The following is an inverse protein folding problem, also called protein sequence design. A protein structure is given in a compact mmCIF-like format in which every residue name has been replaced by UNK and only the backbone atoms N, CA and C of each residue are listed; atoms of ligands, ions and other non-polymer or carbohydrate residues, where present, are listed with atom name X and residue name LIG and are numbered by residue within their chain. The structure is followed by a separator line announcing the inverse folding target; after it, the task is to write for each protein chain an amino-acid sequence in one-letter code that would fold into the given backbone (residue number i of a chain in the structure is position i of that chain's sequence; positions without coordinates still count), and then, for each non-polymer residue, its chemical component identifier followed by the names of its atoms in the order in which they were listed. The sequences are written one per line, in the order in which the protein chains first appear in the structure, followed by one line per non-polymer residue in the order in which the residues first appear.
data_IF_075450864367
#
_entry.id   IF_075450864367
#
_cell.length_a   1.000
_cell.length_b   1.000
_cell.length_c   1.000
_cell.angle_alpha   90.00
_cell.angle_beta   90.00
_cell.angle_gamma   90.00
#
_symmetry.space_group_name_H-M   'P 1'
#
loop_
_entity.id
_entity.type
_entity.pdbx_description
1 polymer ?
#
# COMPACT_ATOMS: atom_id res chain seq x y z
N UNK A 1 2.38 3.39 -27.86
CA UNK A 1 2.72 2.32 -26.76
C UNK A 1 1.50 1.67 -26.99
N UNK A 2 1.48 -0.58 -26.82
CA UNK A 2 0.23 -1.20 -26.08
C UNK A 2 -0.27 -0.90 -25.43
N UNK A 3 -1.48 -0.63 -25.08
CA UNK A 3 -2.41 -1.33 -23.87
C UNK A 3 -2.49 -2.44 -23.45
N UNK A 4 -2.42 -2.65 -21.99
CA UNK A 4 -2.68 -4.18 -21.54
C UNK A 4 -3.78 -4.33 -21.53
N UNK A 5 -3.96 -5.52 -21.79
CA UNK A 5 -5.11 -6.45 -21.61
C UNK A 5 -4.90 -7.70 -20.39
N UNK A 6 -5.39 -7.32 -19.21
CA UNK A 6 -6.04 -8.52 -18.80
C UNK A 6 -7.50 -9.62 -18.88
N UNK A 7 -6.48 -10.97 -18.78
CA UNK A 7 -7.75 -11.82 -18.83
C UNK A 7 -8.14 -12.69 -17.49
N UNK A 8 -9.10 -12.35 -17.05
CA UNK A 8 -9.28 -12.82 -15.35
C UNK A 8 -10.94 -12.71 -15.75
N UNK A 9 -11.34 -13.96 -15.83
CA UNK A 9 -12.80 -15.07 -15.55
C UNK A 9 -13.11 -14.97 -14.44
N UNK A 10 -12.84 -14.13 -13.59
CA UNK A 10 -13.60 -14.53 -12.16
C UNK A 10 -13.39 -12.87 -11.40
N UNK A 11 -13.68 -11.76 -12.06
CA UNK A 11 -13.83 -10.51 -11.75
C UNK A 11 -14.13 -10.12 -10.30
N UNK A 12 -13.56 -9.16 -9.33
CA UNK A 12 -13.97 -9.13 -8.14
C UNK A 12 -13.26 -7.73 -7.49
N UNK A 13 -14.12 -7.28 -5.75
CA UNK A 13 -13.38 -5.94 -5.64
C UNK A 13 -11.68 -6.44 -5.34
N UNK A 14 -11.75 -7.48 -4.99
CA UNK A 14 -10.06 -7.94 -4.89
C UNK A 14 -9.14 -7.62 -5.69
N UNK A 15 -9.52 -8.39 -6.71
CA UNK A 15 -8.88 -8.31 -8.27
C UNK A 15 -8.75 -6.42 -8.72
N UNK A 16 -10.32 -6.13 -8.48
CA UNK A 16 -9.90 -4.00 -8.85
C UNK A 16 -9.28 -3.83 -8.46
N UNK A 17 -9.21 -3.55 -6.97
CA UNK A 17 -7.89 -2.99 -6.03
C UNK A 17 -7.06 -3.33 -6.62
N UNK A 18 -6.00 -4.83 -6.67
CA UNK A 18 -4.66 -4.52 -6.92
C UNK A 18 -4.65 -4.16 -8.20
N UNK A 19 -5.59 -4.49 -9.18
CA UNK A 19 -5.09 -4.06 -10.43
C UNK A 19 -5.10 -2.69 -11.04
N UNK A 20 -6.23 -2.26 -10.16
CA UNK A 20 -5.85 -0.57 -10.19
C UNK A 20 -4.61 0.28 -9.26
N UNK A 21 -4.28 -0.39 -8.00
CA UNK A 21 -3.05 -0.19 -7.42
C UNK A 21 -1.99 -0.13 -8.51
N UNK A 22 -1.65 -1.95 -9.12
CA UNK A 22 -0.14 -2.36 -9.78
C UNK A 22 -0.23 -1.40 -11.42
N UNK A 23 -1.25 -1.20 -11.98
CA UNK A 23 -1.74 -0.37 -12.97
C UNK A 23 -1.86 0.81 -13.12
N UNK A 24 -2.43 1.14 -12.63
CA UNK A 24 -2.89 3.07 -12.16
C UNK A 24 -1.98 3.73 -11.56
N UNK A 25 -1.85 3.21 -10.22
CA UNK A 25 -0.93 3.89 -8.96
C UNK A 25 0.68 3.89 -9.45
N UNK A 26 0.99 2.18 -9.33
CA UNK A 26 2.16 2.17 -9.40
C UNK A 26 2.99 2.69 -11.02
N UNK A 27 2.66 1.54 -12.01
CA UNK A 27 2.90 1.25 -13.33
C UNK A 27 2.71 2.34 -13.85
N UNK A 28 1.38 3.21 -14.22
CA UNK A 28 1.07 4.67 -14.57
C UNK A 28 0.79 3.59 -16.27
N UNK A 29 0.32 2.60 -16.31
CA UNK A 29 -0.46 1.98 -17.53
C UNK A 29 -1.88 2.01 -18.15
N UNK A 30 -1.37 2.37 -19.35
CA UNK A 30 -3.11 1.69 -19.98
C UNK A 30 -3.67 0.49 -19.93
N UNK A 31 -4.81 0.61 -19.16
CA UNK A 31 -5.10 -1.63 -18.92
C UNK A 31 -6.72 -1.09 -19.44
N UNK A 32 -7.14 -2.36 -19.71
CA UNK A 32 -8.11 -3.45 -19.33
C UNK A 32 -8.28 -4.43 -19.04
N UNK A 33 -9.39 -5.07 -18.59
CA UNK A 33 -10.28 -6.30 -18.20
C UNK A 33 -10.72 -7.08 -18.95
N UNK A 34 -10.81 -8.20 -19.40
CA UNK A 34 -11.83 -9.15 -19.72
C UNK A 34 -12.00 -10.51 -19.23
N UNK A 35 -13.29 -10.56 -19.18
CA UNK A 35 -13.72 -12.39 -18.76
C UNK A 35 -14.02 -13.35 -19.77
N UNK A 36 -14.02 -12.49 -21.58
CA UNK A 36 -14.43 -13.11 -22.46
C UNK A 36 -12.48 -13.78 -23.13
N UNK A 37 -12.63 -15.02 -23.77
CA UNK A 37 -11.83 -15.25 -24.20
C UNK A 37 -11.44 -15.27 -25.24
N UNK A 38 -12.34 -15.58 -26.40
CA UNK A 38 -12.66 -14.52 -27.40
C UNK A 38 -12.49 -13.12 -27.37
N UNK A 39 -12.52 -12.51 -26.79
CA UNK A 39 -11.60 -10.94 -26.61
C UNK A 39 -10.71 -10.83 -26.60
N UNK A 40 -9.83 -11.62 -24.99
CA UNK A 40 -8.46 -11.26 -25.22
C UNK A 40 -7.79 -12.03 -26.13
N UNK A 41 -7.98 -13.23 -26.72
CA UNK A 41 -7.18 -13.97 -28.28
C UNK A 41 -7.42 -13.07 -29.10
N UNK A 42 -8.20 -12.47 -29.66
CA UNK A 42 -8.26 -11.52 -30.62
C UNK A 42 -7.76 -10.67 -30.54
N UNK A 43 -7.26 -9.74 -29.28
CA UNK A 43 -6.63 -8.22 -29.26
C UNK A 43 -5.12 -8.42 -29.19
N UNK A 44 -4.50 -7.05 -30.02
CA UNK A 44 -3.30 -6.95 -30.57
C UNK A 44 -2.95 -6.66 -29.39
N UNK A 45 -3.12 -6.21 -28.06
CA UNK A 45 -2.48 -5.35 -26.85
C UNK A 45 -1.59 -6.85 -26.00
N UNK A 46 -0.73 -6.10 -25.28
CA UNK A 46 0.49 -6.91 -24.26
C UNK A 46 -0.71 -7.77 -22.96
N UNK A 47 -0.67 -8.99 -23.76
CA UNK A 47 -1.81 -9.78 -23.18
C UNK A 47 -1.06 -10.58 -21.24
N UNK A 48 -1.69 -10.19 -20.84
CA UNK A 48 -1.57 -10.61 -19.22
C UNK A 48 -2.86 -11.49 -18.82
N UNK A 49 -2.26 -13.20 -18.67
CA UNK A 49 -3.27 -13.82 -18.29
C UNK A 49 -3.42 -14.25 -16.24
N UNK A 50 -4.79 -14.19 -15.86
CA UNK A 50 -5.07 -14.83 -14.51
C UNK A 50 -6.33 -14.99 -14.50
N UNK A 51 -5.79 -16.54 -14.75
CA UNK A 51 -6.95 -17.62 -15.02
C UNK A 51 -6.75 -18.98 -13.96
N UNK A 52 -5.19 -19.59 -14.10
CA UNK A 52 -4.99 -20.43 -13.34
C UNK A 52 -4.98 -21.12 -14.42
N UNK A 53 -4.91 -21.10 -15.70
CA UNK A 53 -5.09 -22.14 -16.26
C UNK A 53 -3.37 -21.39 -17.81
N UNK A 54 -2.57 -21.52 -18.59
CA UNK A 54 -1.87 -21.52 -19.40
C UNK A 54 -2.18 -21.20 -20.36
N UNK A 55 -1.78 -19.92 -21.10
CA UNK A 55 -2.23 -19.58 -22.68
C UNK A 55 -1.02 -19.27 -23.16
N UNK A 56 -0.88 -19.70 -24.32
CA UNK A 56 0.12 -19.40 -25.26
C UNK A 56 0.23 -18.11 -25.16
N UNK A 57 1.30 -17.13 -25.65
CA UNK A 57 1.28 -15.99 -26.38
C UNK A 57 0.88 -15.07 -25.25
N UNK A 58 0.86 -15.28 -24.19
CA UNK A 58 0.22 -14.66 -22.89
C UNK A 58 1.45 -14.54 -22.25
N UNK A 59 1.51 -13.43 -21.11
CA UNK A 59 2.30 -13.47 -20.05
C UNK A 59 1.64 -14.03 -18.75
N UNK A 60 1.61 -15.36 -18.49
CA UNK A 60 1.26 -16.34 -17.65
C UNK A 60 1.68 -15.79 -15.91
N UNK A 61 0.32 -15.33 -15.32
CA UNK A 61 0.52 -15.24 -13.70
C UNK A 61 0.27 -16.36 -13.05
N UNK A 62 1.14 -16.89 -12.20
CA UNK A 62 0.25 -18.15 -11.25
C UNK A 62 -1.14 -17.70 -10.39
N UNK A 63 -2.05 -18.20 -10.34
CA UNK A 63 -3.16 -18.15 -9.77
C UNK A 63 -3.69 -18.41 -8.36
N UNK A 64 -3.49 -18.00 -7.30
CA UNK A 64 -3.85 -19.04 -6.09
C UNK A 64 -5.06 -18.94 -5.69
N UNK A 65 -6.38 -18.01 -6.53
CA UNK A 65 -7.63 -17.81 -6.30
C UNK A 65 -7.77 -17.22 -5.11
N UNK A 66 -6.75 -16.60 -3.95
CA UNK A 66 -7.00 -16.05 -2.69
C UNK A 66 -7.95 -14.61 -2.90
N UNK A 67 -7.28 -14.06 -4.18
CA UNK A 67 -8.56 -12.97 -4.38
C UNK A 67 -9.05 -13.08 -4.95
N UNK A 68 -10.33 -14.42 -4.94
CA UNK A 68 -11.55 -14.94 -5.11
C UNK A 68 -12.13 -15.38 -4.00
N UNK A 69 -11.74 -15.30 -3.02
CA UNK A 69 -12.48 -15.63 -1.70
C UNK A 69 -13.00 -14.06 -1.08
N UNK A 70 -14.21 -14.74 -0.81
CA UNK A 70 -15.14 -13.79 -0.49
C UNK A 70 -15.59 -14.02 1.11
N UNK A 71 -15.50 -14.63 1.74
CA UNK A 71 -14.64 -14.47 3.21
C UNK A 71 -13.33 -14.11 3.87
N UNK A 72 -13.42 -13.11 4.95
CA UNK A 72 -12.56 -12.51 5.57
C UNK A 72 -11.98 -14.27 6.31
N UNK A 73 -11.00 -14.56 6.27
CA UNK A 73 -10.34 -15.74 7.02
C UNK A 73 -8.86 -15.80 7.49
N UNK A 74 -8.94 -15.92 9.01
CA UNK A 74 -7.38 -15.97 8.90
C UNK A 74 -6.67 -16.76 7.97
N UNK A 75 -5.53 -16.80 7.28
CA UNK A 75 -4.57 -16.81 6.44
C UNK A 75 -3.57 -16.36 6.15
N UNK A 76 -2.03 -17.45 5.95
CA UNK A 76 -1.14 -16.93 6.07
C UNK A 76 -0.46 -17.39 5.21
N UNK A 77 0.09 -16.62 4.12
CA UNK A 77 0.42 -17.34 2.77
C UNK A 77 2.20 -18.03 2.98
N UNK A 78 2.25 -19.16 2.30
CA UNK A 78 3.45 -19.48 1.94
C UNK A 78 4.17 -18.89 1.19
N UNK A 79 6.17 -18.74 1.76
CA UNK A 79 6.70 -17.37 1.66
C UNK A 79 7.78 -18.45 1.12
N UNK A 80 8.88 -17.79 0.53
CA UNK A 80 10.39 -18.34 -0.12
C UNK A 80 10.65 -16.79 -0.46
N UNK A 81 12.38 -17.27 -0.66
CA UNK A 81 13.47 -16.61 -0.74
C UNK A 81 14.16 -16.30 -2.54
N UNK A 82 13.21 -15.61 -3.27
CA UNK A 82 13.95 -15.93 -4.36
C UNK A 82 15.09 -14.26 -4.83
N UNK A 83 16.19 -15.00 -5.14
CA UNK A 83 17.36 -13.37 -5.32
C UNK A 83 17.60 -12.75 -4.68
N UNK A 84 17.51 -12.96 -3.44
CA UNK A 84 16.77 -11.95 -2.01
C UNK A 84 15.65 -10.65 -2.27
N UNK A 85 14.43 -11.23 -2.95
CA UNK A 85 13.40 -11.18 -3.13
C UNK A 85 12.65 -11.68 -1.65
N UNK A 86 11.74 -11.49 -1.17
CA UNK A 86 10.82 -12.24 -0.12
C UNK A 86 9.30 -12.54 -1.15
N UNK A 87 8.88 -13.66 -1.81
CA UNK A 87 7.69 -13.68 -2.58
C UNK A 87 6.76 -14.43 -1.73
N UNK A 88 5.55 -13.99 -1.85
CA UNK A 88 4.26 -14.66 -1.28
C UNK A 88 3.51 -15.34 -2.22
N UNK A 89 3.02 -16.45 -2.02
CA UNK A 89 2.36 -17.27 -2.25
C UNK A 89 2.93 -18.32 -4.02
N UNK A 90 4.14 -18.68 -3.96
CA UNK A 90 5.17 -19.20 -4.21
C UNK A 90 4.36 -20.56 -5.34
N UNK A 91 4.51 -20.24 -6.44
CA UNK A 91 4.09 -20.99 -7.40
C UNK A 91 5.21 -21.58 -8.83
N UNK A 92 5.75 -22.95 -8.55
CA UNK A 92 6.72 -23.54 -9.46
C UNK A 92 6.08 -24.09 -10.38
N UNK A 93 5.17 -23.89 -11.24
CA UNK A 93 4.12 -24.54 -12.55
C UNK A 93 4.89 -24.30 -13.82
N UNK A 94 5.96 -23.22 -13.80
CA UNK A 94 6.85 -23.27 -15.24
C UNK A 94 5.98 -21.86 -15.91
N UNK A 95 5.34 -20.72 -15.08
CA UNK A 95 4.23 -19.69 -15.44
C UNK A 95 5.49 -18.67 -15.59
N UNK A 96 5.17 -17.68 -16.22
CA UNK A 96 6.09 -16.18 -16.73
C UNK A 96 6.46 -15.75 -15.20
N UNK A 97 5.92 -15.93 -14.00
CA UNK A 97 6.57 -15.63 -12.82
C UNK A 97 6.47 -16.85 -11.89
N UNK A 98 6.97 -17.09 -10.87
CA UNK A 98 7.22 -18.01 -10.03
C UNK A 98 6.39 -17.96 -8.38
N UNK A 99 5.62 -16.96 -8.24
CA UNK A 99 3.94 -16.77 -7.56
C UNK A 99 2.91 -15.57 -7.86
N UNK A 100 1.94 -15.97 -7.35
CA UNK A 100 1.12 -15.07 -7.94
C UNK A 100 1.45 -13.69 -7.26
N UNK A 101 1.70 -12.71 -8.15
CA UNK A 101 2.26 -10.96 -7.97
C UNK A 101 0.99 -10.74 -7.53
N UNK A 102 -0.39 -11.30 -7.67
CA UNK A 102 -1.65 -9.98 -7.15
C UNK A 102 -1.88 -10.18 -6.41
N UNK A 103 -2.04 -11.72 -5.65
CA UNK A 103 -1.94 -11.93 -4.46
C UNK A 103 -1.06 -11.79 -3.51
N UNK A 104 -0.25 -11.74 -3.72
CA UNK A 104 1.24 -11.10 -2.89
C UNK A 104 1.14 -9.82 -2.88
N UNK A 105 1.15 -9.04 -3.66
CA UNK A 105 0.58 -7.26 -3.43
C UNK A 105 -1.08 -7.01 -3.13
N UNK A 106 -1.94 -7.71 -3.15
CA UNK A 106 -3.01 -7.59 -2.06
C UNK A 106 -2.81 -7.70 -1.18
N UNK A 107 -2.22 -9.14 -0.63
CA UNK A 107 -1.65 -9.36 0.74
C UNK A 107 -1.54 -7.99 1.32
N UNK A 108 0.37 -7.87 1.46
CA UNK A 108 1.00 -6.56 1.72
C UNK A 108 -0.39 -5.34 1.98
N UNK A 109 -0.73 -4.59 0.60
CA UNK A 109 -1.32 -3.42 0.55
C UNK A 109 -2.26 -3.20 1.44
N UNK A 110 -3.49 -4.48 1.21
CA UNK A 110 -4.74 -4.21 2.23
C UNK A 110 -4.10 -4.36 3.57
N UNK A 111 -3.34 -4.93 4.08
CA UNK A 111 -2.68 -5.39 5.81
C UNK A 111 -3.64 -6.57 5.97
N UNK A 112 -4.08 -7.47 5.46
CA UNK A 112 -4.82 -8.47 5.10
C UNK A 112 -5.01 -9.44 6.81
N UNK A 113 -3.46 -9.35 6.98
CA UNK A 113 -3.24 -10.03 8.18
C UNK A 113 -4.10 -9.06 10.00
N UNK A 114 -4.21 -7.54 9.37
CA UNK A 114 -4.56 -6.97 10.78
C UNK A 114 -5.80 -7.15 11.17
N UNK A 115 -6.98 -7.83 9.80
CA UNK A 115 -7.99 -7.75 10.11
C UNK A 115 -8.32 -9.12 10.86
N UNK A 116 -7.47 -9.96 10.70
CA UNK A 116 -7.60 -11.51 11.45
C UNK A 116 -7.12 -12.03 12.36
N UNK A 117 -5.69 -11.03 12.82
CA UNK A 117 -5.41 -11.03 14.24
C UNK A 117 -6.52 -10.50 15.11
N UNK A 118 -5.81 -11.12 16.35
CA UNK A 118 -6.71 -11.04 17.82
C UNK A 118 -5.86 -9.92 18.44
N UNK A 119 -4.52 -10.14 18.23
CA UNK A 119 -3.54 -9.58 19.37
C UNK A 119 -3.53 -8.18 18.98
N UNK A 120 -3.80 -7.63 20.03
CA UNK A 120 -3.63 -5.75 20.24
C UNK A 120 -2.38 -5.06 21.15
N UNK A 121 -2.04 -4.29 20.61
CA UNK A 121 -1.13 -3.41 22.14
C UNK A 121 -1.80 -2.94 22.94
N UNK A 122 -1.38 -2.17 23.76
CA UNK A 122 -2.17 -1.28 24.85
C UNK A 122 -3.04 -0.12 23.75
N UNK A 123 -3.27 -0.02 22.41
CA UNK A 123 -3.51 0.98 22.48
C UNK A 123 -4.50 0.54 20.95
N UNK A 124 -4.73 -0.80 21.31
CA UNK A 124 -5.37 -1.43 19.82
C UNK A 124 -5.12 -1.38 18.83
N UNK A 125 -3.78 -1.27 18.54
CA UNK A 125 -3.14 -1.76 17.16
C UNK A 125 -2.67 -2.90 16.77
N UNK A 126 -2.55 -3.26 15.69
CA UNK A 126 -1.85 -4.80 15.12
C UNK A 126 -0.43 -4.55 15.45
N UNK A 127 0.31 -5.78 16.14
CA UNK A 127 1.52 -5.34 16.33
C UNK A 127 2.89 -5.40 15.50
N UNK A 128 3.35 -4.47 14.97
CA UNK A 128 4.34 -4.66 13.87
C UNK A 128 4.93 -5.89 13.78
N UNK A 129 5.39 -6.68 14.76
CA UNK A 129 6.07 -7.83 15.73
C UNK A 129 5.39 -9.11 15.12
N UNK A 130 4.15 -8.80 14.81
CA UNK A 130 3.27 -10.27 14.84
C UNK A 130 2.90 -9.94 13.27
N UNK A 131 3.70 -8.79 12.13
CA UNK A 131 3.81 -9.08 10.65
C UNK A 131 4.21 -10.06 10.06
N UNK A 132 3.96 -10.37 9.05
CA UNK A 132 4.72 -11.29 7.84
C UNK A 132 6.19 -10.19 7.76
N UNK A 133 6.18 -9.17 7.48
CA UNK A 133 7.10 -8.11 6.91
C UNK A 133 8.41 -8.34 8.21
N UNK A 134 8.01 -8.52 9.42
CA UNK A 134 9.08 -8.29 10.46
C UNK A 134 9.04 -9.50 10.80
N UNK A 135 8.99 -10.68 10.78
CA UNK A 135 9.31 -12.07 11.21
C UNK A 135 9.93 -12.04 9.92
N UNK A 136 9.94 -12.07 8.66
CA UNK A 136 10.71 -12.45 7.60
C UNK A 136 12.16 -11.17 7.05
N UNK A 137 11.56 -10.54 8.10
CA UNK A 137 12.82 -9.09 7.89
C UNK A 137 12.92 -8.62 6.51
N UNK A 138 11.48 -8.31 6.17
CA UNK A 138 11.30 -6.85 5.14
C UNK A 138 10.99 -5.78 5.59
N UNK A 139 10.59 -5.82 6.74
CA UNK A 139 9.69 -4.69 7.35
C UNK A 139 10.12 -3.10 6.29
N UNK A 140 11.15 -3.09 6.31
CA UNK A 140 11.90 -1.66 5.83
C UNK A 140 12.26 -1.48 4.38
N UNK A 141 11.49 -2.55 3.66
CA UNK A 141 11.81 -2.48 1.91
C UNK A 141 10.22 -2.42 1.56
N UNK A 142 10.48 -1.45 0.38
CA UNK A 142 9.01 -1.69 -0.10
C UNK A 142 8.78 -2.72 -1.31
N UNK A 143 8.80 -4.21 -0.23
CA UNK A 143 8.34 -5.69 -1.52
C UNK A 143 7.52 -5.18 -2.34
N UNK A 144 6.46 -4.81 -2.13
CA UNK A 144 5.59 -4.78 -3.16
C UNK A 144 5.58 -3.80 -4.28
N UNK A 145 6.07 -2.69 -3.82
CA UNK A 145 6.94 -2.05 -5.47
C UNK A 145 8.22 -3.25 -5.84
N UNK A 146 8.92 -3.66 -5.30
CA UNK A 146 9.77 -4.09 -5.78
C UNK A 146 8.86 -5.38 -6.36
N UNK A 147 8.41 -6.19 -6.19
CA UNK A 147 7.35 -7.35 -7.09
C UNK A 147 6.70 -6.49 -8.17
N UNK A 148 6.45 -5.34 -7.97
CA UNK A 148 5.47 -5.12 -9.40
C UNK A 148 6.85 -4.36 -10.69
N UNK A 149 7.93 -4.14 -9.83
CA UNK A 149 8.80 -3.80 -10.74
C UNK A 149 9.64 -4.61 -11.37
N UNK A 150 9.55 -5.70 -10.88
CA UNK A 150 10.18 -6.88 -11.11
C UNK A 150 9.21 -7.54 -12.19
N UNK A 151 8.11 -7.93 -12.11
CA UNK A 151 7.04 -8.11 -12.66
C UNK A 151 7.07 -7.06 -13.91
N UNK A 152 7.16 -5.93 -13.86
CA UNK A 152 7.44 -5.07 -15.47
C UNK A 152 8.73 -5.64 -16.21
N UNK A 153 9.57 -5.48 -15.37
CA UNK A 153 10.98 -5.89 -16.01
C UNK A 153 10.85 -7.50 -16.92
N UNK A 154 10.09 -8.65 -15.84
CA UNK A 154 9.31 -9.79 -16.43
C UNK A 154 8.89 -9.75 -17.79
N UNK A 155 7.62 -9.05 -17.86
CA UNK A 155 6.85 -8.98 -18.86
C UNK A 155 7.47 -8.18 -20.27
N UNK A 156 8.47 -7.12 -19.98
CA UNK A 156 9.27 -6.59 -21.42
C UNK A 156 10.11 -7.65 -21.59
N UNK A 157 10.44 -8.36 -20.85
CA UNK A 157 11.49 -9.41 -21.64
C UNK A 157 10.36 -10.87 -22.82
N UNK A 158 9.06 -11.04 -22.66
CA UNK A 158 8.11 -11.32 -23.57
C UNK A 158 7.71 -10.30 -24.23
N UNK A 159 7.08 -8.89 -24.38
CA UNK A 159 6.67 -7.95 -24.95
C UNK A 159 7.37 -6.87 -24.72
N UNK A 160 8.35 -6.51 -25.72
CA UNK A 160 9.68 -5.36 -25.79
C UNK A 160 9.34 -4.26 -25.66
N UNK A 161 7.63 -4.12 -26.39
CA UNK A 161 6.95 -3.03 -27.10
C UNK A 161 5.84 -2.50 -25.42
N UNK A 162 5.90 -3.37 -24.41
CA UNK A 162 5.00 -3.03 -23.10
C UNK A 162 5.71 -1.97 -22.70
N UNK A 163 4.55 -1.20 -22.62
CA UNK A 163 4.74 0.30 -21.38
C UNK A 163 6.07 0.35 -20.64
N UNK A 164 6.88 1.47 -20.26
CA UNK A 164 7.59 1.84 -19.37
C UNK A 164 6.95 2.05 -18.26
N UNK A 165 7.49 1.55 -17.08
CA UNK A 165 6.50 2.25 -15.44
C UNK A 165 6.72 4.08 -15.70
N UNK A 166 5.92 4.46 -15.73
CA UNK A 166 5.85 6.35 -15.53
C UNK A 166 6.12 7.32 -14.52
N UNK A 167 5.90 6.61 -13.06
CA UNK A 167 6.44 6.70 -11.58
C UNK A 167 7.93 7.29 -11.60
N UNK A 168 8.25 8.66 -11.31
CA UNK A 168 8.87 8.94 -10.61
C UNK A 168 9.05 9.87 -9.33
N UNK A 169 10.39 9.69 -8.74
CA UNK A 169 10.36 10.22 -7.07
C UNK A 169 9.82 11.37 -7.40
N UNK A 170 9.38 11.62 -6.28
CA UNK A 170 8.72 13.06 -5.77
C UNK A 170 8.81 13.29 -4.50
N UNK A 171 8.91 14.26 -3.53
CA UNK A 171 9.43 14.07 -2.31
C UNK A 171 8.70 15.42 -1.73
N UNK A 172 7.39 14.82 -1.11
CA UNK A 172 6.24 15.62 -0.86
C UNK A 172 6.21 15.38 0.78
N UNK A 173 6.83 16.85 1.30
CA UNK A 173 6.74 16.71 2.86
C UNK A 173 5.59 16.85 3.60
N UNK A 174 4.78 16.22 4.32
CA UNK A 174 3.76 16.42 5.36
C UNK A 174 3.99 16.56 6.59
N UNK A 175 3.62 17.51 7.19
CA UNK A 175 3.96 17.45 8.86
C UNK A 175 2.22 17.59 9.35
N UNK A 176 1.86 16.94 10.48
CA UNK A 176 0.86 16.47 11.31
C UNK A 176 1.27 17.89 12.54
N UNK A 177 -0.38 18.46 12.72
CA UNK A 177 0.17 19.42 13.57
C UNK A 177 -1.12 19.10 14.26
N UNK A 178 -0.70 18.62 15.42
CA UNK A 178 -1.60 18.54 16.63
C UNK A 178 -2.12 19.54 17.38
N UNK A 179 -1.22 20.45 17.43
CA UNK A 179 -1.58 21.94 17.82
C UNK A 179 -0.99 23.27 17.01
N UNK A 180 -1.60 23.51 16.56
CA UNK A 180 -1.09 25.47 15.67
C UNK A 180 -1.05 26.31 16.47
N UNK A 181 -1.52 26.33 17.85
CA UNK A 181 -0.88 27.32 19.07
C UNK A 181 -0.93 26.74 20.05
N UNK A 182 -0.20 27.50 20.81
CA UNK A 182 0.34 27.25 22.30
C UNK A 182 -0.47 27.92 22.95
N UNK A 183 -1.09 29.10 22.40
CA UNK A 183 -1.87 30.00 23.61
C UNK A 183 -3.04 30.69 22.95
N UNK A 184 -3.16 30.96 21.48
CA UNK A 184 -3.89 31.61 20.85
C UNK A 184 -5.16 30.78 20.62
N UNK A 185 -6.48 30.86 20.33
CA UNK A 185 -7.97 29.89 19.95
C UNK A 185 -7.63 28.89 21.06
N UNK A 186 -7.31 28.50 22.48
CA UNK A 186 -7.63 27.50 23.57
C UNK A 186 -8.89 27.57 24.10
N UNK A 187 -9.54 28.73 23.34
CA UNK A 187 -11.09 29.19 24.05
C UNK A 187 -10.97 29.41 25.14
N UNK A 188 -11.61 29.86 26.30
CA UNK A 188 -11.68 30.47 27.86
C UNK A 188 -11.23 29.96 28.13
N UNK A 189 -12.04 28.73 28.70
CA UNK A 189 -11.36 27.90 29.96
C UNK A 189 -10.36 27.39 29.76
N UNK A 190 -9.39 26.58 28.43
CA UNK A 190 -8.19 26.37 29.15
C UNK A 190 -7.42 27.56 29.08
N UNK A 191 -7.66 28.93 28.66
CA UNK A 191 -6.85 29.93 28.65
C UNK A 191 -6.93 30.50 30.29
N UNK A 192 -7.79 30.41 30.84
CA UNK A 192 -8.19 30.52 32.23
C UNK A 192 -7.46 29.86 33.12
N UNK A 193 -7.83 28.35 32.84
CA UNK A 193 -6.92 27.38 33.80
C UNK A 193 -5.31 27.25 33.48
N UNK A 194 -5.01 27.84 32.67
CA UNK A 194 -3.19 28.00 32.03
C UNK A 194 -3.04 29.10 32.73
N UNK A 195 -3.85 30.41 33.02
CA UNK A 195 -3.27 31.82 33.91
C UNK A 195 -3.56 31.03 35.26
N UNK A 196 -4.50 30.26 35.69
CA UNK A 196 -4.55 29.90 37.43
C UNK A 196 -3.11 28.84 37.60
N UNK A 197 -3.08 28.15 36.54
CA UNK A 197 -1.43 27.18 36.68
C UNK A 197 -0.53 27.80 37.26
N UNK A 198 -0.36 28.93 35.88
CA UNK A 198 1.20 29.82 35.98
C UNK A 198 0.64 30.38 37.65
N UNK A 199 -0.07 30.77 38.12
CA UNK A 199 -0.35 31.65 39.42
C UNK A 199 0.09 30.72 40.01
N UNK A 200 -0.44 29.36 40.30
CA UNK A 200 -0.12 28.10 41.60
C UNK A 200 1.43 28.12 41.21
N UNK A 201 2.16 28.16 40.30
CA UNK A 201 3.51 27.79 39.73
C UNK A 201 4.39 28.95 40.83
N UNK A 202 3.83 30.43 40.56
CA UNK A 202 4.59 31.55 40.62
C UNK A 202 5.53 31.45 39.38
N UNK A 203 5.27 31.06 37.89
CA UNK A 203 5.97 30.91 37.19
C UNK A 203 5.04 32.48 36.32
N UNK A 204 5.34 33.77 36.50
CA UNK A 204 5.79 34.70 36.08
C UNK A 204 6.07 35.26 34.49
N UNK A 205 7.23 34.85 34.45
CA UNK A 205 7.45 34.67 32.93
C UNK A 205 6.63 33.80 32.11
N UNK A 206 5.91 32.61 31.94
CA UNK A 206 4.63 32.13 31.63
C UNK A 206 3.41 33.33 31.45
N UNK A 207 3.33 33.42 32.45
CA UNK A 207 1.93 34.33 32.59
C UNK A 207 2.13 35.65 31.73
N UNK A 208 3.80 36.59 31.95
CA UNK A 208 3.23 37.91 31.17
C UNK A 208 3.37 37.48 29.41
N UNK A 209 4.50 36.05 29.38
CA UNK A 209 4.58 35.64 27.95
C UNK A 209 3.37 35.31 26.97
N UNK A 210 2.31 34.52 27.89
CA UNK A 210 0.97 34.21 26.98
C UNK A 210 -0.38 35.30 27.34
N UNK A 211 0.14 36.50 27.72
CA UNK A 211 -0.77 37.61 27.88
C UNK A 211 -0.09 38.20 26.61
N UNK A 212 1.38 38.21 26.38
CA UNK A 212 1.82 39.10 25.17
C UNK A 212 1.42 38.25 24.24
N UNK A 213 1.23 37.67 24.42
CA UNK A 213 0.88 36.63 23.00
C UNK A 213 -0.75 36.65 22.48
N UNK A 214 -1.61 36.64 23.80
CA UNK A 214 -3.09 36.65 23.75
C UNK A 214 -3.37 38.40 23.01
N UNK A 215 -2.45 39.30 23.44
CA UNK A 215 -2.73 40.65 23.35
C UNK A 215 -2.38 40.58 21.78
N UNK A 216 -1.57 39.98 21.10
CA UNK A 216 -0.95 40.35 19.94
C UNK A 216 0.69 40.94 20.24
N UNK A 217 1.02 41.15 21.04
CA UNK A 217 2.24 41.86 21.54
C UNK A 217 3.30 40.96 21.37
N UNK A 218 3.24 39.38 21.28
CA UNK A 218 4.30 38.55 20.99
C UNK A 218 3.40 37.24 20.21
N UNK A 219 4.43 36.83 19.32
CA UNK A 219 4.15 35.76 18.56
C UNK A 219 3.50 34.11 19.37
N UNK A 220 2.59 33.84 18.65
CA UNK A 220 2.53 32.36 19.58
C UNK A 220 3.92 31.37 19.15
N UNK A 221 4.61 30.57 20.33
CA UNK A 221 5.69 29.88 20.15
C UNK A 221 5.85 28.75 19.27
N UNK A 222 4.17 28.08 19.30
CA UNK A 222 3.95 27.44 17.90
C UNK A 222 3.65 27.53 16.84
#
# INVERSE_FOLDING_TARGET
MRKILIYNPNPGPRTDYVFGFVFDSVLEWQWGETGKYDEFFNSNDVKINYSGKSITGAFNIPYHGFLNEKKLTGYEPDYEMQNGLPVLFPAHNGQSLDFDLFAAVFYMISRYEEYTHTSRDQHGRFPSQNSMAYRMGFLNRPVADEWIYFFAAELRKIFPDAPVPGRSFVFQPTIDIDNAYAFRHKGLIRSAGGYLRSLVKLDFRELSFRTKVLIGKRKDPY
#
